data_IF_038543623117
#
_entry.id   IF_038543623117
#
_cell.length_a   1.000
_cell.length_b   1.000
_cell.length_c   1.000
_cell.angle_alpha   90.00
_cell.angle_beta   90.00
_cell.angle_gamma   90.00
#
_symmetry.space_group_name_H-M   'P 1'
#
loop_
_entity.id
_entity.type
_entity.pdbx_description
1 polymer ?
#
# COMPACT_ATOMS: atom_id res chain seq x y z
N UNK A 1 3.87 17.66 0.63
CA UNK A 1 4.78 16.51 0.89
C UNK A 1 3.26 15.81 1.42
N UNK A 2 3.50 14.27 0.62
CA UNK A 2 2.22 13.25 0.66
C UNK A 2 2.90 12.87 1.75
N UNK A 3 1.73 12.90 3.18
CA UNK A 3 1.90 11.95 3.89
C UNK A 3 2.23 10.48 3.85
N UNK A 4 3.39 10.07 4.19
CA UNK A 4 3.36 8.59 4.02
C UNK A 4 2.65 8.05 5.01
N UNK A 5 1.27 7.52 4.26
CA UNK A 5 0.14 6.89 5.00
C UNK A 5 0.64 5.48 5.87
N UNK A 6 1.74 5.15 6.22
CA UNK A 6 1.93 4.24 7.18
C UNK A 6 0.34 3.51 8.09
N UNK A 7 -0.53 2.97 7.89
CA UNK A 7 -1.79 2.47 8.94
C UNK A 7 -1.33 1.53 9.94
N UNK A 8 -1.83 1.56 10.96
CA UNK A 8 -1.30 0.25 11.92
C UNK A 8 -2.49 -0.92 11.87
N UNK A 9 -1.88 -1.98 11.43
CA UNK A 9 -2.65 -2.85 11.44
C UNK A 9 -2.76 -3.88 13.09
N UNK A 10 -3.74 -4.32 13.67
CA UNK A 10 -3.95 -4.65 14.75
C UNK A 10 -4.33 -6.01 14.47
N UNK A 11 -3.43 -7.13 14.96
CA UNK A 11 -3.67 -8.68 14.62
C UNK A 11 -3.67 -9.32 15.98
N UNK A 12 -5.44 -9.69 15.94
CA UNK A 12 -5.75 -11.24 17.21
C UNK A 12 -5.01 -12.49 16.20
N UNK A 13 -4.05 -13.21 17.38
CA UNK A 13 -3.94 -14.61 16.73
C UNK A 13 -3.32 -15.63 17.41
N UNK A 14 -2.94 -17.02 17.52
CA UNK A 14 -2.35 -17.59 18.14
C UNK A 14 -0.87 -17.00 18.23
N UNK A 15 -0.38 -17.70 19.48
CA UNK A 15 1.08 -17.47 20.48
C UNK A 15 1.45 -18.31 19.56
N UNK A 16 1.39 -19.40 18.80
CA UNK A 16 2.55 -19.84 17.68
C UNK A 16 2.23 -19.03 16.55
N UNK A 17 1.25 -18.88 15.82
CA UNK A 17 1.68 -18.46 14.87
C UNK A 17 2.38 -17.04 14.94
N UNK A 18 2.25 -15.70 16.23
CA UNK A 18 3.02 -14.83 16.75
C UNK A 18 4.76 -15.52 16.65
N UNK A 19 5.00 -16.83 17.10
CA UNK A 19 6.43 -17.10 17.05
C UNK A 19 7.02 -17.22 16.04
N UNK A 20 6.26 -18.16 15.14
CA UNK A 20 6.64 -18.58 13.60
C UNK A 20 6.77 -17.46 12.99
N UNK A 21 6.31 -16.40 12.79
CA UNK A 21 6.25 -14.88 12.13
C UNK A 21 7.74 -14.23 12.72
N UNK A 22 7.43 -14.48 13.67
CA UNK A 22 9.01 -13.80 14.38
C UNK A 22 10.67 -14.93 13.79
N UNK A 23 10.40 -16.07 13.84
CA UNK A 23 11.21 -17.20 13.61
C UNK A 23 11.66 -16.64 12.08
N UNK A 24 10.45 -16.42 11.02
CA UNK A 24 10.64 -16.09 9.73
C UNK A 24 11.40 -14.89 9.33
N UNK A 25 10.54 -14.03 10.37
CA UNK A 25 11.52 -12.43 10.25
C UNK A 25 12.74 -12.36 10.44
N UNK A 26 13.58 -13.24 11.49
CA UNK A 26 14.79 -12.85 12.20
C UNK A 26 15.39 -13.99 11.43
N UNK A 27 14.98 -15.04 10.56
CA UNK A 27 15.78 -15.42 9.49
C UNK A 27 16.32 -14.86 8.05
N UNK A 28 15.18 -13.76 7.82
CA UNK A 28 15.81 -12.62 6.81
C UNK A 28 16.60 -11.85 7.15
N UNK A 29 16.38 -11.64 8.58
CA UNK A 29 17.29 -10.54 9.01
C UNK A 29 16.26 -8.93 8.93
N UNK A 30 15.10 -9.04 8.73
CA UNK A 30 14.43 -8.20 8.45
C UNK A 30 13.12 -7.80 10.03
N UNK A 31 12.22 -6.79 9.75
CA UNK A 31 11.48 -6.69 10.76
C UNK A 31 10.03 -7.77 10.91
N UNK A 32 9.38 -7.70 11.51
CA UNK A 32 7.77 -8.17 11.79
C UNK A 32 7.42 -7.66 10.77
N UNK A 33 7.19 -6.19 10.81
CA UNK A 33 5.99 -5.69 10.07
C UNK A 33 6.32 -5.94 8.27
N UNK A 34 7.76 -5.57 8.43
CA UNK A 34 8.14 -5.73 6.60
C UNK A 34 8.27 -7.70 6.46
N UNK A 35 8.16 -8.27 7.13
CA UNK A 35 7.86 -9.51 6.89
C UNK A 35 6.29 -9.87 6.72
N UNK A 36 5.75 -9.40 7.23
CA UNK A 36 3.97 -9.40 7.18
C UNK A 36 3.68 -8.38 6.10
N UNK A 37 4.02 -6.69 5.47
CA UNK A 37 3.94 -6.55 4.05
C UNK A 37 4.48 -7.67 2.93
N UNK A 38 5.78 -8.09 3.13
CA UNK A 38 6.08 -9.16 1.57
C UNK A 38 5.20 -10.36 1.85
N UNK A 39 4.70 -11.09 2.73
CA UNK A 39 3.77 -12.30 2.95
C UNK A 39 2.43 -11.62 2.14
N UNK A 40 1.88 -10.51 2.41
CA UNK A 40 0.42 -9.75 2.16
C UNK A 40 0.64 -9.80 0.56
N UNK A 41 2.23 -9.09 -0.03
CA UNK A 41 2.34 -8.83 -1.52
C UNK A 41 2.32 -10.16 -2.25
N UNK A 42 3.05 -11.41 -1.65
CA UNK A 42 3.23 -12.19 -1.92
C UNK A 42 2.13 -13.30 -2.48
N UNK A 43 1.04 -13.05 -1.81
CA UNK A 43 -0.19 -13.65 -1.27
C UNK A 43 -0.98 -13.08 -2.36
N UNK A 44 -1.38 -11.95 -2.26
CA UNK A 44 -1.64 -10.38 -3.99
C UNK A 44 -1.56 -11.63 -4.75
N UNK A 45 -0.46 -11.42 -5.43
CA UNK A 45 0.28 -11.74 -6.20
C UNK A 45 -0.02 -12.94 -6.67
N UNK A 46 0.04 -13.75 -5.94
CA UNK A 46 -0.46 -15.08 -6.36
C UNK A 46 -1.56 -15.77 -6.57
N UNK A 47 -2.47 -14.89 -6.18
CA UNK A 47 -4.30 -14.40 -6.00
C UNK A 47 -4.77 -13.47 -7.01
N UNK A 48 -3.62 -12.83 -8.08
CA UNK A 48 -4.47 -11.75 -8.52
C UNK A 48 -5.07 -10.48 -7.95
N UNK A 49 -5.02 -10.18 -6.49
CA UNK A 49 -5.27 -9.17 -5.94
C UNK A 49 -4.85 -7.88 -6.37
N UNK A 50 -5.41 -7.08 -6.84
CA UNK A 50 -5.54 -5.80 -7.43
C UNK A 50 -6.55 -4.59 -6.41
N UNK A 51 -5.99 -3.56 -6.21
CA UNK A 51 -6.20 -2.12 -5.12
C UNK A 51 -7.13 -1.79 -6.19
N UNK A 52 -8.51 -1.59 -6.67
CA UNK A 52 -9.08 -0.35 -7.08
C UNK A 52 -8.34 1.52 -6.86
N UNK A 53 -8.03 1.55 -7.73
CA UNK A 53 -7.29 2.67 -7.28
C UNK A 53 -8.80 4.01 -7.08
N UNK A 54 -9.09 3.93 -6.22
CA UNK A 54 -10.50 5.26 -6.26
C UNK A 54 -9.31 6.82 -5.40
N UNK A 55 -8.16 6.45 -5.32
CA UNK A 55 -7.07 8.04 -4.60
C UNK A 55 -6.29 8.25 -5.64
N UNK A 56 -7.62 8.95 -6.54
CA UNK A 56 -6.64 10.42 -7.53
C UNK A 56 -7.95 11.51 -7.08
N UNK A 57 -7.23 12.49 -6.45
CA UNK A 57 -7.85 13.54 -6.09
C UNK A 57 -7.72 14.46 -7.48
N UNK A 58 -9.32 14.54 -8.02
CA UNK A 58 -9.32 15.07 -9.41
C UNK A 58 -8.63 16.73 -9.13
N UNK A 59 -7.63 17.15 -10.03
CA UNK A 59 -7.36 17.77 -10.44
C UNK A 59 -8.51 18.49 -11.49
N UNK A 60 -9.46 18.70 -10.96
CA UNK A 60 -10.51 19.78 -12.07
C UNK A 60 -9.50 21.05 -12.47
N UNK A 61 -8.82 20.99 -13.91
CA UNK A 61 -8.29 21.69 -14.63
C UNK A 61 -8.98 22.34 -15.69
N UNK A 62 -10.00 23.30 -14.74
CA UNK A 62 -11.49 23.85 -16.08
C UNK A 62 -10.76 24.98 -16.43
N UNK A 63 -10.10 24.81 -17.98
CA UNK A 63 -10.61 25.46 -18.70
C UNK A 63 -9.88 27.01 -18.43
N UNK A 64 -8.73 27.65 -19.24
CA UNK A 64 -8.66 29.16 -20.08
C UNK A 64 -9.05 28.79 -21.12
N UNK A 65 -10.42 29.94 -21.73
CA UNK A 65 -10.67 30.02 -23.00
C UNK A 65 -9.57 30.81 -23.48
N UNK A 66 -8.82 29.95 -24.35
CA UNK A 66 -7.65 30.83 -25.53
C UNK A 66 -9.29 31.52 -26.46
N UNK A 67 -8.93 33.13 -26.24
CA UNK A 67 -9.60 33.98 -27.20
C UNK A 67 -8.38 34.27 -28.11
N UNK A 68 -8.02 33.68 -29.80
CA UNK A 68 -7.06 33.92 -30.96
C UNK A 68 -7.90 35.55 -31.18
N UNK A 69 -6.96 36.44 -31.09
CA UNK A 69 -7.00 37.37 -32.08
C UNK A 69 -7.30 36.99 -33.86
N UNK A 70 -7.67 37.57 -34.33
CA UNK A 70 -8.41 38.02 -35.73
C UNK A 70 -8.85 38.50 -36.08
N UNK A 71 -8.78 39.92 -36.48
CA UNK A 71 -9.50 40.96 -37.46
C UNK A 71 -9.21 41.77 -36.87
#
# INVERSE_FOLDING_TARGET
>A
MSRLKHETLSIRTSAEIKQLLRLAADRERRSVASMIEIMVLEYARAHDLKLDRQDEPVKEANSTPVRSGAR
#
